data_IF_496036983358
#
_entry.id   IF_496036983358
#
_cell.length_a   1.000
_cell.length_b   1.000
_cell.length_c   1.000
_cell.angle_alpha   90.00
_cell.angle_beta   90.00
_cell.angle_gamma   90.00
#
_symmetry.space_group_name_H-M   'P 1'
#
loop_
_entity.id
_entity.type
_entity.pdbx_description
1 polymer ?
#
# COMPACT_ATOMS: atom_id res chain seq x y z
N UNK A 1 16.68 23.41 39.17
CA UNK A 1 16.15 24.42 38.35
C UNK A 1 16.40 22.85 36.78
N UNK A 2 16.17 21.75 36.80
CA UNK A 2 16.32 20.47 35.61
C UNK A 2 14.92 20.55 34.93
N UNK A 3 14.47 20.45 35.42
CA UNK A 3 12.61 19.82 35.30
C UNK A 3 12.24 20.83 34.28
N UNK A 4 12.59 22.23 34.18
CA UNK A 4 12.00 23.01 33.53
C UNK A 4 12.54 22.86 31.70
N UNK A 5 14.10 22.43 31.95
CA UNK A 5 14.49 22.15 30.94
C UNK A 5 14.10 20.66 29.97
N UNK A 6 14.03 20.06 31.09
CA UNK A 6 13.30 18.51 30.16
C UNK A 6 12.05 18.57 29.74
N UNK A 7 11.20 19.57 30.34
CA UNK A 7 9.58 20.06 30.21
C UNK A 7 9.59 20.57 28.52
N UNK A 8 10.96 21.48 28.58
CA UNK A 8 11.42 22.39 27.29
C UNK A 8 11.51 21.25 25.98
N UNK A 9 12.33 20.77 26.63
CA UNK A 9 12.96 19.41 25.11
C UNK A 9 11.72 18.54 24.84
N UNK A 10 10.78 17.63 25.77
CA UNK A 10 10.10 16.87 25.71
C UNK A 10 9.18 17.40 24.70
N UNK A 11 8.63 18.96 24.87
CA UNK A 11 7.27 19.88 24.21
C UNK A 11 8.55 19.98 22.83
N UNK A 12 9.32 20.42 22.47
CA UNK A 12 9.80 20.51 21.28
C UNK A 12 9.93 19.15 20.33
N UNK A 13 10.33 18.41 21.26
CA UNK A 13 10.10 16.62 20.07
C UNK A 13 8.64 15.81 20.13
N UNK A 14 7.63 16.97 20.80
CA UNK A 14 6.34 16.34 20.56
C UNK A 14 5.88 17.20 19.03
N UNK A 15 6.43 18.48 19.23
CA UNK A 15 6.49 19.86 17.97
C UNK A 15 6.49 19.13 16.67
N UNK A 16 7.69 18.80 16.85
CA UNK A 16 8.41 17.67 15.55
C UNK A 16 7.56 16.54 15.43
N UNK A 17 7.52 15.95 16.14
CA UNK A 17 6.82 14.75 16.16
C UNK A 17 5.25 14.91 15.50
N UNK A 18 4.85 15.62 16.02
CA UNK A 18 3.63 16.29 15.05
C UNK A 18 3.85 16.75 13.85
N UNK A 19 4.47 17.51 13.74
CA UNK A 19 4.46 18.31 12.68
C UNK A 19 5.22 17.25 11.43
N UNK A 20 5.67 15.98 11.90
CA UNK A 20 6.31 15.14 10.97
C UNK A 20 4.23 14.15 10.61
N UNK A 21 3.96 13.85 11.71
CA UNK A 21 2.70 13.30 11.90
C UNK A 21 1.74 13.97 11.36
N UNK A 22 2.10 14.73 10.95
CA UNK A 22 0.43 16.22 10.27
C UNK A 22 1.15 15.51 8.47
N UNK A 23 2.46 15.73 8.33
CA UNK A 23 2.64 15.94 6.62
C UNK A 23 2.76 14.18 6.50
N UNK A 24 2.96 13.31 7.74
CA UNK A 24 2.42 11.87 7.13
C UNK A 24 1.23 11.36 6.66
N UNK A 25 0.49 12.16 7.48
CA UNK A 25 -1.22 12.31 7.54
C UNK A 25 -1.31 13.05 5.97
N UNK A 26 -1.06 13.97 5.90
CA UNK A 26 -1.31 14.68 4.54
C UNK A 26 -1.13 13.83 2.92
N UNK A 27 0.41 13.02 3.46
CA UNK A 27 1.25 12.54 2.66
C UNK A 27 0.03 10.82 1.96
N UNK A 28 0.14 10.71 3.44
CA UNK A 28 -0.74 8.75 3.42
C UNK A 28 -2.17 9.45 3.56
N UNK A 29 -2.38 10.51 2.75
CA UNK A 29 -4.34 10.42 2.97
C UNK A 29 -4.35 9.81 1.32
N UNK A 30 -5.27 8.56 1.50
CA UNK A 30 -5.40 7.96 0.17
C UNK A 30 -6.50 8.92 -0.62
N UNK A 31 -5.95 9.17 -1.62
CA UNK A 31 -6.22 9.76 -2.90
C UNK A 31 -7.34 8.48 -2.88
N UNK A 32 -8.52 8.47 -2.94
CA UNK A 32 -9.46 7.34 -3.67
C UNK A 32 -9.23 6.99 -4.89
N UNK A 33 -8.19 6.54 -5.13
CA UNK A 33 -8.11 5.89 -6.53
C UNK A 33 -7.24 4.60 -6.57
N UNK A 34 -7.47 3.55 -6.59
CA UNK A 34 -7.35 2.55 -7.16
C UNK A 34 -6.49 2.11 -6.98
N UNK A 35 -5.70 1.81 -6.06
CA UNK A 35 -4.39 0.57 -5.58
C UNK A 35 -4.72 -0.59 -4.01
N UNK A 36 -5.17 -1.20 -4.58
CA UNK A 36 -5.73 -2.17 -3.93
C UNK A 36 -4.40 -3.05 -3.82
N UNK A 37 -3.19 -2.63 -4.27
CA UNK A 37 -1.59 -2.97 -4.16
C UNK A 37 -0.72 -2.55 -3.87
N UNK A 38 -1.09 -2.60 -2.43
CA UNK A 38 0.18 -1.72 -1.48
C UNK A 38 0.49 -2.12 0.09
N UNK A 39 -0.50 -3.10 0.43
CA UNK A 39 0.34 -3.80 1.47
C UNK A 39 0.02 -5.68 1.47
N UNK A 40 1.17 -6.33 2.10
CA UNK A 40 0.68 -7.73 2.23
C UNK A 40 1.47 -9.03 0.68
N UNK A 41 2.17 -9.39 1.03
CA UNK A 41 2.77 -10.39 0.16
C UNK A 41 2.54 -10.49 -1.19
N UNK A 42 3.76 -10.57 -1.89
CA UNK A 42 4.56 -12.43 -2.95
C UNK A 42 3.41 -12.98 -3.08
N UNK A 43 2.28 -12.68 -3.63
CA UNK A 43 1.65 -13.38 -4.62
C UNK A 43 0.68 -12.70 -5.49
N UNK A 44 0.95 -11.66 -6.73
CA UNK A 44 -0.06 -11.45 -7.36
C UNK A 44 -0.30 -12.99 -7.92
N UNK A 45 -1.34 -13.84 -7.47
CA UNK A 45 -1.75 -15.01 -7.60
C UNK A 45 -1.54 -14.86 -9.36
N UNK A 46 -1.79 -16.35 -9.84
CA UNK A 46 -1.45 -16.45 -10.87
C UNK A 46 -2.44 -16.38 -12.06
N UNK A 47 -3.48 -16.67 -11.48
CA UNK A 47 -5.02 -16.20 -11.85
C UNK A 47 -5.51 -14.77 -12.38
N UNK A 48 -4.88 -13.74 -11.20
CA UNK A 48 -4.61 -12.10 -11.46
C UNK A 48 -3.84 -11.76 -13.02
N UNK A 49 -2.74 -12.79 -12.75
CA UNK A 49 -1.48 -12.11 -14.15
C UNK A 49 -2.70 -12.88 -15.39
N UNK A 50 -3.02 -13.98 -15.51
CA UNK A 50 -4.06 -14.62 -16.17
C UNK A 50 -5.20 -13.84 -17.10
N UNK A 51 -5.63 -13.44 -16.05
CA UNK A 51 -7.22 -12.34 -16.27
C UNK A 51 -6.89 -10.89 -16.62
N UNK A 52 -5.85 -10.39 -16.35
CA UNK A 52 -5.44 -9.03 -16.78
C UNK A 52 -5.07 -9.59 -18.41
N UNK A 53 -3.84 -10.73 -18.46
CA UNK A 53 -3.56 -10.77 -20.34
C UNK A 53 -5.16 -11.24 -21.22
N UNK A 54 -5.95 -11.95 -20.48
CA UNK A 54 -7.18 -12.22 -21.04
C UNK A 54 -7.84 -10.57 -21.24
N UNK A 55 -8.03 -9.76 -20.57
CA UNK A 55 -8.75 -8.74 -20.62
C UNK A 55 -7.99 -7.71 -21.84
N UNK A 56 -6.25 -7.87 -21.71
CA UNK A 56 -5.53 -6.82 -22.70
C UNK A 56 -5.71 -7.74 -23.85
N UNK A 57 -6.10 -9.24 -24.31
CA UNK A 57 -6.44 -9.99 -25.42
C UNK A 57 -5.11 -10.55 -26.16
N UNK A 58 -4.77 -10.55 -25.07
CA UNK A 58 -3.16 -11.20 -25.19
C UNK A 58 -3.28 -12.75 -25.22
N UNK A 59 -4.08 -13.54 -24.83
CA UNK A 59 -4.10 -15.17 -24.43
C UNK A 59 -5.71 -14.88 -24.82
N UNK A 60 -6.21 -16.10 -25.63
CA UNK A 60 -7.77 -16.44 -25.93
C UNK A 60 -8.00 -17.26 -24.05
N UNK A 61 -9.81 -17.36 -24.65
CA UNK A 61 -10.41 -17.89 -23.38
C UNK A 61 -10.22 -19.00 -23.15
N UNK A 62 -9.57 -20.00 -24.27
CA UNK A 62 -9.05 -21.56 -24.08
C UNK A 62 -7.98 -21.54 -22.99
N UNK A 63 -6.72 -20.92 -23.53
CA UNK A 63 -5.81 -20.51 -22.43
C UNK A 63 -5.96 -19.74 -21.24
N UNK A 64 -6.86 -19.00 -21.04
CA UNK A 64 -7.41 -18.33 -19.35
C UNK A 64 -8.39 -19.41 -19.17
N UNK A 65 -8.78 -20.33 -19.66
CA UNK A 65 -9.48 -21.63 -18.74
C UNK A 65 -8.80 -22.65 -18.38
N UNK A 66 -7.70 -23.08 -18.81
CA UNK A 66 -6.88 -24.39 -18.63
C UNK A 66 -5.48 -23.70 -17.40
N UNK A 67 -5.66 -22.08 -17.79
CA UNK A 67 -4.46 -21.80 -16.11
C UNK A 67 -5.42 -21.31 -15.16
N UNK A 68 -6.57 -21.22 -15.55
CA UNK A 68 -7.61 -21.73 -14.25
C UNK A 68 -8.02 -22.65 -13.38
N UNK A 69 -7.92 -23.79 -14.61
CA UNK A 69 -7.79 -24.84 -13.89
C UNK A 69 -6.68 -25.86 -13.47
N UNK A 70 -5.67 -25.29 -14.00
CA UNK A 70 -4.21 -26.23 -13.68
C UNK A 70 -3.54 -25.58 -11.90
N UNK A 71 -4.41 -23.64 -11.87
CA UNK A 71 -4.30 -23.21 -10.61
C UNK A 71 -5.08 -23.59 -9.32
N UNK A 72 -6.25 -23.99 -9.95
CA UNK A 72 -7.33 -24.60 -8.94
C UNK A 72 -6.95 -25.25 -7.60
#
# INVERSE_FOLDING_TARGET
MGWWMLFGSVMMVAFWGGVIALVVWIVKRPSGADDRSRSDSHSTSPFDIAKERYARGEISKQEYDQIRRDLS
#
